data_IF_644982124764
#
_entry.id   IF_644982124764
#
_cell.length_a   1.000
_cell.length_b   1.000
_cell.length_c   1.000
_cell.angle_alpha   90.00
_cell.angle_beta   90.00
_cell.angle_gamma   90.00
#
_symmetry.space_group_name_H-M   'P 1'
#
loop_
_entity.id
_entity.type
_entity.pdbx_description
1 polymer ?
#
# COMPACT_ATOMS: atom_id res chain seq x y z
N UNK A 1 17.50 -13.50 -28.25
CA UNK A 1 18.18 -12.58 -27.45
C UNK A 1 18.88 -13.08 -26.22
N UNK A 2 20.49 -13.08 -26.03
CA UNK A 2 21.15 -13.48 -25.34
C UNK A 2 20.87 -13.14 -23.80
N UNK A 3 20.55 -14.16 -22.63
CA UNK A 3 19.86 -13.73 -21.08
C UNK A 3 21.09 -13.16 -20.13
N UNK A 4 21.44 -12.54 -19.81
CA UNK A 4 22.61 -12.12 -18.59
C UNK A 4 22.07 -13.08 -17.57
N UNK A 5 22.62 -14.45 -17.66
CA UNK A 5 22.14 -14.73 -15.95
C UNK A 5 22.67 -14.71 -14.87
N UNK A 6 24.04 -13.84 -14.91
CA UNK A 6 24.30 -13.48 -13.86
C UNK A 6 23.61 -12.51 -13.61
N UNK A 7 23.10 -11.39 -13.99
CA UNK A 7 22.27 -10.28 -13.75
C UNK A 7 20.96 -10.45 -13.01
N UNK A 8 20.40 -11.75 -13.90
CA UNK A 8 19.21 -12.10 -14.48
C UNK A 8 19.16 -12.90 -12.09
N UNK A 9 20.01 -13.45 -11.87
CA UNK A 9 20.33 -14.42 -10.27
C UNK A 9 20.03 -13.44 -9.36
N UNK A 10 21.14 -12.05 -9.71
CA UNK A 10 21.70 -10.60 -8.75
C UNK A 10 19.62 -10.13 -8.44
N UNK A 11 18.78 -10.22 -9.42
CA UNK A 11 17.65 -9.55 -9.88
C UNK A 11 17.05 -10.01 -9.15
N UNK A 12 16.56 -12.09 -9.32
CA UNK A 12 15.74 -12.33 -8.47
C UNK A 12 16.26 -12.22 -7.08
N UNK A 13 17.13 -12.24 -6.56
CA UNK A 13 17.74 -12.37 -5.33
C UNK A 13 17.42 -10.89 -4.66
N UNK A 14 17.18 -9.69 -5.28
CA UNK A 14 17.33 -8.11 -4.67
C UNK A 14 15.64 -8.64 -4.50
N UNK A 15 15.12 -8.76 -5.98
CA UNK A 15 13.56 -8.91 -5.28
C UNK A 15 13.00 -9.72 -3.95
N UNK A 16 13.46 -10.75 -4.10
CA UNK A 16 12.98 -11.75 -2.96
C UNK A 16 13.56 -10.83 -1.45
N UNK A 17 15.18 -10.34 -1.50
CA UNK A 17 15.20 -9.88 -0.18
C UNK A 17 14.26 -8.23 -0.32
N UNK A 18 14.03 -7.94 -0.81
CA UNK A 18 12.51 -6.28 -1.39
C UNK A 18 11.42 -7.06 -0.73
N UNK A 19 11.19 -7.91 -0.84
CA UNK A 19 9.87 -8.83 -0.06
C UNK A 19 9.78 -8.83 0.86
N UNK A 20 10.69 -10.02 1.26
CA UNK A 20 11.08 -10.22 2.65
C UNK A 20 11.16 -9.59 3.81
N UNK A 21 11.97 -7.56 3.63
CA UNK A 21 12.59 -6.81 4.36
C UNK A 21 10.74 -6.05 4.36
N UNK A 22 10.16 -6.05 3.24
CA UNK A 22 9.02 -5.63 2.94
C UNK A 22 7.93 -6.30 4.07
N UNK A 23 8.03 -7.45 4.22
CA UNK A 23 6.79 -8.00 4.69
C UNK A 23 7.36 -7.98 6.34
N UNK A 24 8.57 -8.13 6.89
CA UNK A 24 9.22 -8.19 7.95
C UNK A 24 8.81 -6.84 8.76
N UNK A 25 8.83 -5.79 8.07
CA UNK A 25 8.70 -3.89 8.20
C UNK A 25 6.96 -3.98 8.54
N UNK A 26 5.56 -5.11 7.64
CA UNK A 26 4.64 -5.45 7.84
C UNK A 26 4.26 -5.59 9.51
N UNK A 27 4.82 -6.66 10.04
CA UNK A 27 4.54 -7.17 11.06
C UNK A 27 5.42 -6.52 12.50
N UNK A 28 5.54 -5.58 12.23
CA UNK A 28 6.04 -4.76 12.92
C UNK A 28 5.37 -3.73 13.97
N UNK A 29 4.83 -3.39 14.82
CA UNK A 29 4.05 -2.00 15.12
C UNK A 29 4.71 -0.60 15.23
N UNK A 30 4.02 0.09 15.06
CA UNK A 30 4.80 1.58 14.89
C UNK A 30 6.26 1.88 15.17
N UNK A 31 6.48 2.35 15.80
CA UNK A 31 8.09 2.73 16.21
C UNK A 31 9.28 2.09 15.42
N UNK A 32 8.76 0.74 15.82
CA UNK A 32 9.88 -0.57 15.34
C UNK A 32 9.92 -0.53 14.06
N UNK A 33 8.93 -0.51 13.02
CA UNK A 33 9.00 -0.21 11.40
C UNK A 33 9.79 0.75 11.04
N UNK A 34 9.55 2.23 11.65
CA UNK A 34 10.94 3.29 11.24
C UNK A 34 12.54 2.36 10.97
N UNK A 35 12.99 1.73 11.51
CA UNK A 35 13.93 1.30 11.81
C UNK A 35 14.37 1.33 10.03
N UNK A 36 13.09 0.62 8.92
CA UNK A 36 13.23 0.64 7.79
C UNK A 36 13.51 1.39 6.63
N UNK A 37 12.86 2.52 7.40
CA UNK A 37 13.47 3.87 6.26
C UNK A 37 14.64 3.82 6.44
N UNK A 38 15.61 3.23 7.52
CA UNK A 38 16.98 3.46 6.96
C UNK A 38 17.73 2.51 6.40
N UNK A 39 17.21 0.82 6.83
CA UNK A 39 17.39 -0.10 5.83
C UNK A 39 17.15 -0.14 4.66
N UNK A 40 16.00 0.09 4.19
CA UNK A 40 15.61 0.34 2.41
C UNK A 40 16.42 0.82 1.74
N UNK A 41 16.90 2.33 2.11
CA UNK A 41 17.72 3.10 1.01
C UNK A 41 19.04 2.19 1.51
N UNK A 42 19.84 2.19 2.70
CA UNK A 42 21.25 1.00 2.62
C UNK A 42 21.26 0.17 1.87
N UNK A 43 20.17 -0.88 1.91
CA UNK A 43 19.97 -2.05 1.51
C UNK A 43 20.28 -1.83 -0.46
N UNK A 44 19.31 -0.23 -0.94
CA UNK A 44 19.74 -0.26 -2.22
C UNK A 44 21.10 0.54 -2.82
N UNK A 45 22.06 1.37 -1.85
CA UNK A 45 22.63 2.15 -2.21
C UNK A 45 23.64 0.92 -2.40
N UNK A 46 23.77 0.01 -1.29
CA UNK A 46 25.19 -1.09 -1.84
C UNK A 46 24.77 -2.04 -2.89
N UNK A 47 23.30 -2.53 -3.04
CA UNK A 47 23.21 -3.01 -4.35
C UNK A 47 23.85 -2.22 -5.53
N UNK A 48 23.31 -0.59 -5.78
CA UNK A 48 23.52 -0.18 -6.99
C UNK A 48 25.03 0.02 -6.85
N UNK A 49 25.79 0.14 -5.91
CA UNK A 49 27.05 -0.13 -5.60
C UNK A 49 27.64 -1.39 -6.21
N UNK A 50 27.49 -1.72 -5.98
CA UNK A 50 27.72 -3.45 -5.88
C UNK A 50 27.24 -3.84 -7.32
N UNK A 51 26.36 -4.03 -8.05
CA UNK A 51 25.96 -4.24 -9.62
C UNK A 51 26.66 -3.32 -10.24
N UNK A 52 26.88 -1.48 -9.95
CA UNK A 52 27.70 -0.57 -10.64
C UNK A 52 28.80 -1.28 -10.75
N UNK A 53 29.70 -1.70 -9.74
CA UNK A 53 31.17 -2.12 -10.16
C UNK A 53 31.23 -3.32 -11.35
N UNK A 54 30.25 -4.03 -10.70
CA UNK A 54 30.48 -5.29 -11.94
C UNK A 54 29.91 -5.23 -13.39
N UNK A 55 29.04 -4.28 -13.31
CA UNK A 55 28.49 -3.96 -14.89
C UNK A 55 29.65 -3.24 -15.69
N UNK A 56 30.74 -2.44 -14.24
CA UNK A 56 31.57 -1.71 -15.47
C UNK A 56 32.63 -2.74 -15.74
N UNK A 57 33.07 -3.44 -14.68
CA UNK A 57 34.46 -5.00 -14.67
C UNK A 57 33.54 -5.53 -16.17
N UNK A 58 32.57 -5.87 -15.88
CA UNK A 58 31.90 -7.28 -17.30
C UNK A 58 31.39 -6.35 -18.72
N UNK A 59 31.58 -5.22 -18.65
CA UNK A 59 30.95 -3.84 -19.73
C UNK A 59 30.80 -3.89 -20.45
N UNK A 60 32.30 -5.47 -21.64
CA UNK A 60 32.27 -5.45 -22.98
C UNK A 60 31.39 -6.16 -23.40
N UNK A 61 31.42 -7.69 -22.55
CA UNK A 61 30.24 -8.90 -22.22
C UNK A 61 28.95 -8.79 -22.10
N UNK A 62 28.94 -7.59 -21.10
CA UNK A 62 27.07 -7.16 -20.53
C UNK A 62 26.42 -6.79 -21.60
N UNK A 63 27.25 -5.86 -21.95
CA UNK A 63 26.88 -4.66 -23.01
C UNK A 63 26.98 -4.48 -24.55
N UNK A 64 27.70 -5.87 -25.13
CA UNK A 64 27.44 -6.30 -26.30
C UNK A 64 26.70 -6.72 -27.18
N UNK A 65 25.91 -6.76 -28.34
CA UNK A 65 24.49 -6.87 -29.05
C UNK A 65 23.81 -7.18 -28.81
N UNK A 66 23.95 -8.52 -28.82
CA UNK A 66 23.43 -10.33 -27.92
C UNK A 66 22.56 -9.72 -26.82
N UNK A 67 23.36 -9.48 -25.79
CA UNK A 67 22.81 -9.56 -24.64
C UNK A 67 22.44 -7.86 -23.79
N UNK A 68 22.87 -7.13 -24.14
CA UNK A 68 22.45 -5.46 -23.84
C UNK A 68 21.23 -5.40 -23.59
N UNK A 69 19.67 -5.90 -24.38
CA UNK A 69 18.52 -5.47 -23.87
C UNK A 69 18.72 -6.36 -22.36
N UNK A 70 19.02 -7.23 -22.20
CA UNK A 70 18.71 -8.23 -21.45
C UNK A 70 19.26 -7.72 -19.78
N UNK A 71 20.60 -6.90 -20.10
CA UNK A 71 21.05 -6.57 -19.15
C UNK A 71 20.65 -5.03 -18.57
N UNK A 72 20.34 -3.99 -19.63
CA UNK A 72 19.93 -2.98 -19.30
C UNK A 72 18.40 -3.15 -18.64
N UNK A 73 17.75 -4.47 -19.01
CA UNK A 73 16.19 -4.49 -18.29
C UNK A 73 16.40 -5.12 -16.77
N UNK A 74 17.62 -5.98 -16.46
CA UNK A 74 17.99 -6.76 -15.31
C UNK A 74 18.47 -5.19 -14.47
N UNK A 75 19.04 -4.82 -15.14
CA UNK A 75 19.59 -3.14 -14.43
C UNK A 75 18.67 -2.95 -13.82
N UNK A 76 17.30 -2.38 -14.54
CA UNK A 76 16.50 -1.12 -13.90
C UNK A 76 15.73 -2.41 -12.98
N UNK A 77 16.30 -3.74 -13.15
CA UNK A 77 14.88 -4.43 -11.83
C UNK A 77 15.83 -4.58 -10.64
N UNK A 78 17.47 -4.21 -10.79
CA UNK A 78 18.10 -3.91 -9.74
C UNK A 78 18.14 -2.92 -8.76
N UNK A 79 17.24 -1.92 -9.01
CA UNK A 79 16.78 -0.63 -8.87
C UNK A 79 15.40 -0.38 -7.93
N UNK A 80 15.07 1.03 -6.57
CA UNK A 80 14.10 0.84 -6.27
C UNK A 80 13.13 1.35 -7.31
N UNK A 81 13.34 1.54 -8.63
CA UNK A 81 12.10 1.97 -9.60
C UNK A 81 11.35 0.71 -9.72
N UNK A 82 12.15 -0.45 -9.87
CA UNK A 82 11.38 -1.38 -9.77
C UNK A 82 10.33 -1.38 -9.22
N UNK A 83 11.01 -1.76 -7.86
CA UNK A 83 9.13 -1.70 -6.80
C UNK A 83 8.65 -0.39 -6.56
N UNK A 84 9.16 0.99 -6.96
CA UNK A 84 8.03 1.91 -7.67
C UNK A 84 7.12 1.75 -8.37
N UNK A 85 7.82 1.14 -9.65
CA UNK A 85 6.75 0.74 -10.79
C UNK A 85 5.91 -0.20 -10.17
N UNK A 86 6.11 -0.98 -9.57
CA UNK A 86 5.43 -2.41 -8.78
C UNK A 86 4.18 -1.91 -7.94
N UNK A 87 4.86 -1.05 -7.36
CA UNK A 87 3.84 -0.57 -6.48
C UNK A 87 2.66 0.50 -6.99
N UNK A 88 2.93 1.55 -7.95
CA UNK A 88 2.21 2.09 -8.58
C UNK A 88 1.05 1.60 -9.38
N UNK A 89 1.41 0.46 -9.71
CA UNK A 89 0.71 -0.28 -10.97
C UNK A 89 -0.25 -1.56 -9.71
N UNK A 90 0.23 -1.75 -8.93
CA UNK A 90 -0.48 -2.00 -7.73
C UNK A 90 -1.50 -1.35 -6.72
N UNK A 91 -1.40 -0.26 -6.64
CA UNK A 91 -1.55 -0.10 -5.81
C UNK A 91 -3.39 0.48 -5.85
N UNK A 92 -4.41 0.10 -4.77
CA UNK A 92 -5.83 0.04 -4.58
C UNK A 92 -6.28 1.12 -5.23
N UNK A 93 -7.37 1.59 -5.86
CA UNK A 93 -8.50 2.96 -5.88
C UNK A 93 -8.41 3.61 -5.02
N UNK A 94 -8.83 3.10 -4.01
CA UNK A 94 -8.93 3.82 -2.65
C UNK A 94 -7.77 2.89 -1.52
N UNK A 95 -7.70 3.73 -0.30
CA UNK A 95 -6.77 3.19 0.80
C UNK A 95 -7.44 4.53 1.60
N UNK A 96 -7.45 3.55 3.12
CA UNK A 96 -7.95 3.90 4.75
C UNK A 96 -7.03 4.87 5.12
N UNK A 97 -7.37 6.49 4.60
CA UNK A 97 -6.62 7.26 5.32
C UNK A 97 -6.43 7.77 6.99
N UNK A 98 -7.79 7.66 7.38
CA UNK A 98 -8.28 8.16 8.95
C UNK A 98 -9.07 6.94 9.77
N UNK A 99 -8.72 6.68 10.97
CA UNK A 99 -9.85 6.03 11.41
C UNK A 99 -10.11 6.99 12.80
N UNK A 100 -11.51 7.58 13.33
CA UNK A 100 -11.06 8.66 14.33
C UNK A 100 -12.69 7.90 15.27
N UNK A 101 -12.46 8.49 16.29
CA UNK A 101 -13.67 8.17 17.34
C UNK A 101 -14.61 8.96 18.06
N UNK A 102 -15.73 9.89 18.47
CA UNK A 102 -15.46 10.47 18.96
C UNK A 102 -17.05 10.53 19.67
N UNK A 103 -16.50 10.09 20.65
CA UNK A 103 -17.43 9.65 22.32
C UNK A 103 -17.83 10.70 22.30
N UNK A 104 -19.72 10.84 22.38
CA UNK A 104 -20.80 11.99 22.97
C UNK A 104 -21.96 11.29 23.68
N UNK A 105 -22.22 11.87 24.71
CA UNK A 105 -23.84 11.34 25.32
C UNK A 105 -24.25 10.35 24.81
N UNK A 106 -23.10 8.79 25.77
CA UNK A 106 -23.21 7.93 26.26
C UNK A 106 -22.95 6.96 25.15
N UNK A 107 -22.91 7.30 23.51
CA UNK A 107 -22.20 6.71 22.61
C UNK A 107 -21.00 7.11 21.96
N UNK A 108 -20.27 6.50 21.64
CA UNK A 108 -19.09 6.76 20.37
C UNK A 108 -19.64 6.26 18.80
N UNK A 109 -18.86 7.19 18.24
CA UNK A 109 -18.95 6.65 16.73
C UNK A 109 -17.89 6.66 16.21
N UNK A 110 -17.56 5.57 15.47
CA UNK A 110 -16.34 5.36 15.05
C UNK A 110 -16.50 5.73 13.03
N UNK A 111 -15.90 6.65 13.00
CA UNK A 111 -15.37 7.01 11.30
C UNK A 111 -14.25 6.46 10.70
N UNK A 112 -14.47 5.90 9.83
CA UNK A 112 -13.24 5.92 8.48
C UNK A 112 -13.63 6.40 7.78
N UNK A 113 -12.68 6.80 7.20
CA UNK A 113 -12.71 8.21 5.96
C UNK A 113 -11.56 7.18 5.01
N UNK A 114 -11.70 6.66 3.59
CA UNK A 114 -11.13 6.17 2.43
C UNK A 114 -10.97 7.10 1.81
N UNK A 115 -9.94 7.26 1.09
CA UNK A 115 -9.37 8.23 -0.07
C UNK A 115 -9.19 7.38 -1.33
N UNK A 116 -9.51 7.99 -2.27
CA UNK A 116 -9.13 7.93 -4.19
C UNK A 116 -7.45 7.95 -3.85
N UNK A 117 -6.92 7.39 -5.00
CA UNK A 117 -5.59 7.97 -4.89
C UNK A 117 -5.26 9.04 -5.57
N UNK A 118 -6.00 10.08 -6.03
CA UNK A 118 -6.38 11.29 -5.99
C UNK A 118 -6.08 11.95 -4.71
N UNK A 119 -6.40 11.62 -3.78
CA UNK A 119 -6.47 12.28 -2.55
C UNK A 119 -7.92 13.01 -1.61
N UNK A 120 -8.68 12.77 -2.76
CA UNK A 120 -10.00 12.90 -2.50
C UNK A 120 -10.84 11.69 -1.99
N UNK A 121 -11.77 12.16 -0.85
CA UNK A 121 -12.58 10.97 -0.16
C UNK A 121 -14.14 10.52 -1.18
N UNK A 122 -13.50 8.78 -1.50
CA UNK A 122 -14.10 8.31 -1.65
C UNK A 122 -15.34 7.64 -0.71
N UNK A 123 -15.08 6.64 -0.09
CA UNK A 123 -16.25 6.39 1.44
C UNK A 123 -15.81 7.12 2.53
N UNK A 124 -16.79 7.42 3.29
CA UNK A 124 -16.61 7.73 5.07
C UNK A 124 -17.68 6.69 4.87
N UNK A 125 -17.43 5.75 6.56
CA UNK A 125 -17.82 4.94 6.85
C UNK A 125 -18.59 5.91 8.22
N UNK A 126 -19.31 4.97 9.49
CA UNK A 126 -20.02 5.17 10.47
C UNK A 126 -20.45 4.17 10.87
N UNK A 127 -19.79 3.85 12.09
CA UNK A 127 -20.43 2.64 13.03
C UNK A 127 -20.91 3.66 14.56
N UNK A 128 -22.03 2.75 15.15
CA UNK A 128 -22.29 3.39 16.49
C UNK A 128 -22.04 2.31 17.52
N UNK A 129 -21.49 3.15 19.04
CA UNK A 129 -21.54 1.93 19.73
C UNK A 129 -22.49 2.67 20.90
N UNK A 130 -22.63 1.84 21.52
CA UNK A 130 -23.55 2.76 23.01
C UNK A 130 -23.02 2.81 24.01
N UNK A 131 -21.74 3.15 24.14
CA UNK A 131 -20.76 3.27 25.35
C UNK A 131 -19.75 4.64 24.65
N UNK A 132 -19.42 5.26 25.80
CA UNK A 132 -18.17 5.99 25.93
C UNK A 132 -16.88 5.56 25.98
N UNK A 133 -16.62 4.45 26.46
CA UNK A 133 -15.60 3.74 27.01
C UNK A 133 -15.10 2.88 26.08
N UNK A 134 -14.92 3.22 24.41
CA UNK A 134 -14.41 2.66 23.50
C UNK A 134 -13.50 1.69 23.74
N UNK A 135 -12.04 2.27 24.40
CA UNK A 135 -10.64 1.73 24.93
C UNK A 135 -10.90 0.20 25.03
N UNK A 136 -11.86 0.25 26.08
CA UNK A 136 -12.14 -0.95 26.89
C UNK A 136 -12.52 -2.32 25.74
N UNK A 137 -13.21 -1.45 24.71
CA UNK A 137 -13.97 -2.50 23.93
C UNK A 137 -12.99 -2.90 22.52
N UNK A 138 -13.58 -4.57 22.05
CA UNK A 138 -13.08 -5.27 21.10
C UNK A 138 -13.99 -4.90 20.15
N UNK A 139 -13.43 -4.38 18.70
CA UNK A 139 -13.86 -4.14 17.36
C UNK A 139 -15.37 -4.77 17.06
N UNK A 140 -15.62 -5.99 17.62
CA UNK A 140 -16.83 -6.76 17.79
C UNK A 140 -18.10 -6.04 18.59
N UNK A 141 -17.83 -5.01 19.02
CA UNK A 141 -19.08 -4.17 19.92
C UNK A 141 -19.26 -3.09 18.95
N UNK A 142 -18.37 -2.38 18.16
CA UNK A 142 -18.92 -1.69 16.92
C UNK A 142 -20.03 -2.37 16.07
N UNK A 143 -21.51 -1.51 17.03
CA UNK A 143 -22.84 -2.57 16.47
C UNK A 143 -22.74 -2.71 15.48
N UNK A 144 -22.99 -3.80 14.47
CA UNK A 144 -23.19 -4.10 13.15
C UNK A 144 -24.09 -2.83 11.90
N UNK A 145 -24.49 -2.50 13.09
CA UNK A 145 -25.39 -1.12 12.16
C UNK A 145 -24.55 0.01 12.01
N UNK A 146 -24.05 0.28 10.64
CA UNK A 146 -23.56 1.20 9.84
C UNK A 146 -23.94 2.16 8.66
N UNK A 147 -23.48 2.93 8.62
CA UNK A 147 -23.94 4.25 7.43
C UNK A 147 -22.87 4.34 6.45
N UNK A 148 -22.77 4.02 5.36
CA UNK A 148 -21.36 4.13 4.33
C UNK A 148 -22.30 5.37 3.03
N UNK A 149 -21.24 6.39 3.01
CA UNK A 149 -21.31 7.57 1.99
C UNK A 149 -20.63 6.72 1.17
N UNK A 150 -20.78 6.89 -0.11
CA UNK A 150 -19.88 7.02 -1.05
C UNK A 150 -20.08 8.54 -2.06
N UNK A 151 -18.68 8.29 -2.14
CA UNK A 151 -18.35 10.02 -3.22
C UNK A 151 -17.87 9.58 -4.25
N UNK A 152 -17.88 10.36 -5.03
CA UNK A 152 -17.41 10.32 -6.52
C UNK A 152 -16.18 11.52 -6.24
N UNK A 153 -15.19 11.38 -7.52
CA UNK A 153 -13.87 12.20 -7.92
C UNK A 153 -13.67 13.60 -8.01
N UNK A 154 -15.48 14.42 -6.92
CA UNK A 154 -15.56 15.56 -6.88
C UNK A 154 -16.44 15.75 -5.94
N UNK A 155 -16.37 14.79 -4.98
CA UNK A 155 -16.83 14.88 -3.50
C UNK A 155 -18.30 15.36 -3.48
N UNK A 156 -19.00 14.82 -4.97
CA UNK A 156 -20.56 14.41 -5.08
C UNK A 156 -21.06 13.52 -4.16
N UNK A 157 -22.08 13.11 -3.43
CA UNK A 157 -22.39 12.23 -3.28
C UNK A 157 -23.20 11.46 -4.25
N UNK A 158 -22.42 10.09 -4.38
CA UNK A 158 -22.99 8.76 -5.07
C UNK A 158 -24.15 8.07 -4.53
N UNK A 159 -23.79 8.05 -3.63
CA UNK A 159 -24.30 6.75 -2.89
C UNK A 159 -24.20 6.61 -1.34
N UNK A 160 -25.86 6.32 -0.43
CA UNK A 160 -25.69 5.99 0.70
C UNK A 160 -26.38 4.49 1.18
N UNK A 161 -25.79 4.10 2.05
CA UNK A 161 -26.24 2.26 2.29
C UNK A 161 -26.12 2.34 3.91
N UNK A 162 -26.84 1.90 4.61
CA UNK A 162 -27.53 1.52 5.41
C UNK A 162 -27.48 0.31 6.01
N UNK A 163 -26.27 -0.24 7.25
CA UNK A 163 -26.72 -1.52 7.07
C UNK A 163 -27.26 -1.71 8.80
N UNK A 164 -27.71 -3.03 8.91
CA UNK A 164 -27.99 -3.17 9.62
C UNK A 164 -27.76 -5.35 10.29
N UNK A 165 -27.02 -4.84 11.75
CA UNK A 165 -26.70 -6.29 11.59
C UNK A 165 -25.92 -6.71 10.15
N UNK A 166 -25.15 -5.96 10.01
CA UNK A 166 -23.93 -6.44 8.70
C UNK A 166 -24.61 -6.42 7.32
N UNK A 167 -26.16 -6.64 7.13
CA UNK A 167 -27.17 -6.85 6.18
C UNK A 167 -27.21 -5.36 5.68
N UNK A 168 -27.27 -4.92 4.23
CA UNK A 168 -27.61 -3.61 3.91
C UNK A 168 -29.31 -3.75 4.01
N UNK A 169 -29.72 -2.62 4.39
CA UNK A 169 -31.02 -2.33 4.72
C UNK A 169 -31.50 -1.24 4.18
N UNK A 170 -31.23 -0.64 3.27
CA UNK A 170 -31.42 0.95 2.54
C UNK A 170 -30.35 1.20 2.18
N UNK A 171 -30.50 1.48 0.89
CA UNK A 171 -29.72 1.99 -0.33
C UNK A 171 -30.36 3.40 -1.10
N UNK A 172 -29.73 4.38 -0.70
CA UNK A 172 -30.27 5.48 -1.71
C UNK A 172 -29.19 5.64 -2.30
N UNK A 173 -29.72 5.87 -4.29
CA UNK A 173 -28.69 6.21 -5.41
C UNK A 173 -28.92 7.98 -5.24
N UNK A 174 -28.00 8.65 -5.30
CA UNK A 174 -28.05 9.69 -6.26
C UNK A 174 -27.62 10.33 -7.83
N UNK A 175 -28.62 10.08 -8.16
CA UNK A 175 -28.29 10.24 -10.27
C UNK A 175 -26.69 11.68 -10.00
N UNK A 176 -26.25 11.71 -10.97
CA UNK A 176 -25.59 12.89 -11.32
C UNK A 176 -26.34 13.32 -12.47
#
# INVERSE_FOLDING_TARGET
MKLNKTLLIIAIVFLIINLFLFKNSETLNGGRAMIYIIIFPLFWVATLITVGILAFKNRKEWFSKEMKISTIAFLILCTPLSIWGFSALTRPEMQLMETSYNPRNGITIKTETWNYNSGQTAVTKFWKIDTENWTSTTENYFKKDSVWVYLDKKGDTLRIEKYKNDQLVERTEYKK
#
